data_IF_229579609211
#
_entry.id   IF_229579609211
#
_cell.length_a   1.000
_cell.length_b   1.000
_cell.length_c   1.000
_cell.angle_alpha   90.00
_cell.angle_beta   90.00
_cell.angle_gamma   90.00
#
_symmetry.space_group_name_H-M   'P 1'
#
loop_
_entity.id
_entity.type
_entity.pdbx_description
1 polymer ?
#
# COMPACT_ATOMS: atom_id res chain seq x y z
N UNK A 1 -16.91 -7.88 10.85
CA UNK A 1 -15.88 -8.17 10.16
C UNK A 1 -15.02 -7.42 10.54
N UNK A 2 -13.65 -7.99 11.20
CA UNK A 2 -12.66 -7.31 11.75
C UNK A 2 -12.05 -6.33 10.60
N UNK A 3 -11.17 -4.98 11.11
CA UNK A 3 -10.96 -3.86 9.96
C UNK A 3 -9.38 -4.94 9.05
N UNK A 4 -9.88 -4.83 7.60
CA UNK A 4 -8.67 -5.97 6.76
C UNK A 4 -7.06 -5.19 6.75
N UNK A 5 -7.60 -3.73 7.01
CA UNK A 5 -6.01 -3.33 7.89
C UNK A 5 -5.77 -3.72 9.18
N UNK A 6 -6.30 -4.22 9.78
CA UNK A 6 -6.15 -4.85 11.14
C UNK A 6 -5.65 -6.14 11.27
N UNK A 7 -6.45 -7.03 10.23
CA UNK A 7 -6.59 -7.86 9.48
C UNK A 7 -4.98 -8.49 9.10
N UNK A 8 -4.19 -7.69 8.46
CA UNK A 8 -2.56 -8.17 8.29
C UNK A 8 -1.80 -7.35 9.18
N UNK A 9 -2.49 -6.91 10.69
CA UNK A 9 -1.81 -6.57 11.83
C UNK A 9 -1.73 -7.10 12.73
N UNK A 10 -2.85 -8.39 13.23
CA UNK A 10 -3.19 -8.29 14.37
C UNK A 10 -3.90 -9.94 14.56
N UNK A 11 -2.99 -10.82 14.02
CA UNK A 11 -3.03 -12.61 13.93
C UNK A 11 -1.89 -12.97 14.85
N UNK A 12 -1.70 -12.64 16.03
CA UNK A 12 -0.71 -13.21 17.21
C UNK A 12 -0.73 -14.71 17.06
N UNK A 13 -2.08 -15.26 17.05
CA UNK A 13 -1.90 -16.68 16.76
C UNK A 13 -1.25 -17.20 15.73
N UNK A 14 -0.83 -16.76 14.60
CA UNK A 14 -0.38 -17.45 13.22
C UNK A 14 0.78 -17.49 13.70
N UNK A 15 1.98 -18.34 12.53
CA UNK A 15 3.34 -18.78 12.06
C UNK A 15 3.28 -18.26 10.67
N UNK A 16 4.41 -17.83 10.40
CA UNK A 16 4.73 -17.75 9.13
C UNK A 16 5.44 -18.63 8.72
N UNK A 17 5.64 -19.30 7.86
CA UNK A 17 6.93 -20.04 6.99
C UNK A 17 7.12 -19.54 5.89
N UNK A 18 8.68 -18.99 5.57
CA UNK A 18 9.36 -18.32 4.34
C UNK A 18 9.88 -19.83 3.92
N UNK A 19 10.14 -19.85 2.82
CA UNK A 19 11.04 -20.50 1.66
C UNK A 19 11.73 -19.38 1.12
N UNK A 20 12.96 -19.83 0.86
CA UNK A 20 14.08 -19.03 0.03
C UNK A 20 14.15 -19.60 -1.19
N UNK A 21 13.65 -19.01 -2.12
CA UNK A 21 13.92 -19.64 -3.87
C UNK A 21 14.96 -18.49 -4.24
N UNK A 22 16.37 -19.08 -4.09
CA UNK A 22 17.57 -18.72 -4.69
C UNK A 22 18.07 -19.35 -6.08
N UNK A 23 18.17 -18.63 -6.89
CA UNK A 23 18.44 -19.17 -8.49
C UNK A 23 19.62 -18.78 -9.05
N UNK A 24 20.81 -20.21 -9.06
CA UNK A 24 21.66 -20.58 -9.20
C UNK A 24 22.12 -19.46 -10.57
N UNK A 25 23.35 -18.57 -10.36
CA UNK A 25 23.87 -17.61 -11.12
C UNK A 25 24.01 -17.95 -13.12
N UNK A 26 23.91 -19.22 -13.39
CA UNK A 26 24.16 -19.61 -14.82
C UNK A 26 23.43 -21.03 -15.13
N UNK A 27 23.50 -21.90 -14.14
CA UNK A 27 22.82 -22.82 -14.52
C UNK A 27 20.59 -22.90 -13.72
N UNK A 28 19.85 -23.62 -14.20
CA UNK A 28 18.68 -24.08 -14.30
C UNK A 28 18.27 -24.63 -12.89
N UNK A 29 19.06 -24.12 -11.53
CA UNK A 29 19.26 -24.84 -9.90
C UNK A 29 18.77 -24.12 -9.24
N UNK A 30 18.56 -24.18 -8.22
CA UNK A 30 17.90 -23.62 -7.19
C UNK A 30 18.47 -24.28 -6.09
N UNK A 31 18.79 -23.20 -5.14
CA UNK A 31 19.58 -23.70 -3.88
C UNK A 31 18.58 -24.53 -2.83
N UNK A 32 18.85 -25.80 -2.29
CA UNK A 32 18.22 -26.58 -1.79
C UNK A 32 18.86 -26.88 -0.26
N UNK A 33 18.03 -27.43 0.79
CA UNK A 33 18.58 -28.20 1.56
C UNK A 33 18.31 -29.20 2.00
N UNK A 34 19.56 -30.16 2.68
CA UNK A 34 18.42 -31.44 2.69
C UNK A 34 18.11 -31.76 4.50
N UNK A 35 16.73 -32.31 4.80
CA UNK A 35 16.29 -32.65 5.78
C UNK A 35 15.89 -34.09 5.87
N UNK A 36 15.91 -35.11 6.74
CA UNK A 36 15.01 -35.87 6.98
C UNK A 36 14.69 -36.96 5.42
N UNK A 37 16.27 -37.31 5.03
CA UNK A 37 15.95 -37.61 3.78
C UNK A 37 15.38 -37.05 2.43
N UNK A 38 14.83 -36.11 2.55
CA UNK A 38 14.07 -35.07 1.54
C UNK A 38 15.00 -33.70 1.15
N UNK A 39 14.58 -33.72 -0.01
CA UNK A 39 15.22 -32.19 -0.66
C UNK A 39 13.70 -31.08 -0.55
N UNK A 40 14.08 -29.80 -0.34
CA UNK A 40 13.31 -28.80 -0.22
C UNK A 40 13.89 -27.86 -0.33
N UNK A 41 13.40 -26.31 -0.45
CA UNK A 41 14.09 -25.04 -0.01
C UNK A 41 14.50 -25.03 0.86
N UNK A 42 15.18 -23.85 0.74
CA UNK A 42 15.32 -22.91 2.28
C UNK A 42 14.65 -22.64 3.16
N UNK A 43 13.87 -22.84 4.61
CA UNK A 43 13.10 -22.11 4.94
C UNK A 43 13.36 -22.08 6.54
N UNK A 44 12.54 -21.13 6.99
CA UNK A 44 12.60 -20.80 8.44
C UNK A 44 11.34 -20.13 8.75
N UNK A 45 11.09 -20.08 10.10
CA UNK A 45 9.27 -19.92 10.46
C UNK A 45 9.77 -18.68 11.63
N UNK A 46 8.51 -17.78 11.44
CA UNK A 46 8.39 -17.03 12.64
C UNK A 46 7.27 -17.40 13.34
N UNK A 47 6.89 -16.83 14.60
CA UNK A 47 5.81 -17.58 15.83
C UNK A 47 4.68 -15.77 15.97
N UNK A 48 4.83 -15.68 14.50
CA UNK A 48 3.93 -14.65 14.07
C UNK A 48 3.58 -14.05 12.87
N UNK A 49 2.56 -13.86 12.74
CA UNK A 49 2.28 -13.10 11.21
C UNK A 49 3.03 -12.30 10.74
N UNK A 50 4.47 -12.50 9.71
CA UNK A 50 4.84 -11.45 9.09
C UNK A 50 4.58 -11.26 7.81
N UNK A 51 3.87 -9.30 7.79
CA UNK A 51 3.97 -9.21 6.54
C UNK A 51 5.02 -9.56 5.09
N UNK A 52 4.69 -9.82 3.87
CA UNK A 52 5.51 -10.40 2.90
C UNK A 52 6.63 -9.21 2.42
N UNK A 53 6.18 -7.76 2.54
CA UNK A 53 6.75 -7.05 1.89
C UNK A 53 7.32 -6.06 3.35
N UNK A 54 7.80 -6.80 4.52
CA UNK A 54 9.11 -6.83 5.12
C UNK A 54 10.00 -6.92 4.96
N UNK A 55 11.08 -6.18 4.36
CA UNK A 55 12.09 -6.32 3.71
C UNK A 55 13.01 -6.58 5.22
N UNK A 56 13.01 -4.98 6.03
CA UNK A 56 13.71 -5.20 6.87
C UNK A 56 14.17 -6.18 7.82
N UNK A 57 13.06 -6.63 8.35
CA UNK A 57 13.19 -8.19 9.03
C UNK A 57 13.23 -9.27 8.40
N UNK A 58 12.83 -9.82 6.78
CA UNK A 58 13.27 -10.67 6.39
C UNK A 58 14.67 -10.41 5.89
N UNK A 59 15.46 -10.72 4.82
CA UNK A 59 16.72 -10.18 4.71
C UNK A 59 17.23 -10.32 5.34
N UNK A 60 17.83 -9.86 6.88
CA UNK A 60 18.66 -10.31 7.63
C UNK A 60 18.77 -12.03 7.79
N UNK A 61 17.14 -12.31 7.78
CA UNK A 61 17.13 -13.95 8.40
C UNK A 61 17.34 -14.67 7.10
N UNK A 62 17.05 -14.62 5.64
CA UNK A 62 17.17 -15.21 4.41
C UNK A 62 18.49 -14.95 4.06
N UNK A 63 19.62 -14.00 4.25
CA UNK A 63 20.92 -14.12 4.16
C UNK A 63 21.39 -14.92 5.29
N UNK A 64 21.24 -15.47 6.08
CA UNK A 64 22.13 -16.57 7.08
C UNK A 64 21.26 -17.43 6.90
N UNK A 65 20.14 -17.94 6.18
CA UNK A 65 19.67 -19.09 5.90
C UNK A 65 20.53 -19.37 4.48
N UNK A 66 20.54 -18.56 3.65
CA UNK A 66 21.37 -18.78 2.63
C UNK A 66 22.61 -18.68 2.39
N UNK A 67 23.45 -18.11 3.94
CA UNK A 67 24.43 -17.83 3.76
C UNK A 67 25.44 -16.85 2.50
N UNK A 68 24.55 -16.00 1.93
CA UNK A 68 24.84 -15.28 0.60
C UNK A 68 24.40 -13.73 0.91
N UNK A 69 24.61 -13.20 0.41
CA UNK A 69 24.68 -11.41 0.53
C UNK A 69 22.86 -11.37 -0.97
N UNK A 70 21.87 -10.69 -0.61
CA UNK A 70 20.93 -11.23 -1.30
C UNK A 70 20.20 -10.04 -1.39
N UNK A 71 19.49 -9.65 -2.24
CA UNK A 71 18.30 -8.82 -2.75
C UNK A 71 17.13 -9.73 -2.47
N UNK A 72 16.17 -9.77 -1.86
CA UNK A 72 14.69 -9.72 -2.32
C UNK A 72 13.57 -9.20 -3.20
N UNK A 73 13.79 -9.84 -4.27
CA UNK A 73 12.99 -9.65 -5.16
C UNK A 73 11.65 -9.10 -5.14
N UNK A 74 10.57 -10.17 -4.99
CA UNK A 74 9.41 -10.45 -4.36
C UNK A 74 8.92 -11.54 -3.90
N UNK A 75 7.91 -12.12 -3.68
CA UNK A 75 7.40 -13.79 -3.59
C UNK A 75 6.45 -14.28 -4.53
N UNK A 76 6.88 -15.11 -4.96
CA UNK A 76 6.09 -16.39 -6.46
C UNK A 76 5.09 -16.94 -5.68
N UNK A 77 4.91 -17.31 -4.47
CA UNK A 77 4.03 -18.20 -3.74
C UNK A 77 3.63 -18.09 -2.74
N UNK A 78 2.61 -17.44 -2.15
CA UNK A 78 1.94 -17.03 -1.17
C UNK A 78 -0.05 -18.59 -0.69
N UNK A 79 0.46 -19.00 0.57
CA UNK A 79 -0.52 -19.74 0.73
C UNK A 79 -0.76 -19.76 2.32
N UNK A 80 -2.62 -19.80 2.55
CA UNK A 80 -2.76 -19.14 3.56
C UNK A 80 -3.41 -20.45 4.34
N UNK A 81 -3.14 -21.31 5.51
CA UNK A 81 -3.77 -22.26 5.97
C UNK A 81 -4.79 -21.73 7.18
N UNK A 82 -6.08 -21.46 7.32
CA UNK A 82 -6.95 -21.08 7.92
C UNK A 82 -6.78 -21.86 9.17
N UNK A 83 -6.66 -23.52 8.68
CA UNK A 83 -6.84 -24.32 10.09
C UNK A 83 -5.97 -24.25 11.01
N UNK A 84 -4.69 -24.40 10.64
CA UNK A 84 -3.29 -24.45 11.16
C UNK A 84 -2.74 -23.29 11.66
N UNK A 85 -3.71 -21.60 11.10
CA UNK A 85 -3.24 -21.20 11.17
C UNK A 85 -1.61 -20.57 11.32
N UNK A 86 -1.43 -21.06 9.60
CA UNK A 86 -0.01 -21.28 8.92
C UNK A 86 -0.31 -19.65 7.44
N UNK A 87 0.91 -19.18 7.23
CA UNK A 87 0.93 -18.91 6.14
C UNK A 87 2.14 -19.06 5.83
N UNK A 88 1.98 -19.48 4.07
CA UNK A 88 3.45 -20.12 3.37
C UNK A 88 3.69 -18.88 2.93
N UNK A 89 4.94 -18.77 2.41
CA UNK A 89 5.63 -17.23 1.51
C UNK A 89 6.88 -18.21 0.91
N UNK A 90 7.18 -17.79 -0.55
CA UNK A 90 8.04 -18.33 -1.59
C UNK A 90 9.11 -17.08 -2.16
N UNK A 91 9.92 -16.55 -0.91
CA UNK A 91 10.20 -15.47 -2.10
C UNK A 91 11.38 -15.55 -2.86
N UNK A 92 11.73 -14.96 -4.05
CA UNK A 92 12.22 -14.76 -4.78
C UNK A 92 13.53 -14.03 -4.71
N UNK A 93 14.72 -14.76 -4.75
CA UNK A 93 15.81 -14.13 -3.83
C UNK A 93 17.21 -13.72 -5.16
N UNK A 94 17.66 -12.30 -5.23
CA UNK A 94 18.85 -12.34 -5.81
C UNK A 94 20.19 -12.35 -5.45
N UNK A 95 20.78 -13.13 -6.03
CA UNK A 95 22.28 -13.48 -5.12
C UNK A 95 23.30 -12.07 -5.91
N UNK A 96 23.21 -11.17 -4.54
CA UNK A 96 24.40 -9.82 -4.99
C UNK A 96 25.57 -10.08 -5.82
N UNK A 97 26.94 -10.65 -4.93
CA UNK A 97 27.74 -11.20 -5.02
C UNK A 97 28.22 -12.41 -6.55
N UNK A 98 27.32 -12.83 -6.60
CA UNK A 98 27.31 -14.08 -7.67
C UNK A 98 28.12 -15.24 -6.98
N UNK A 99 28.35 -15.45 -5.72
CA UNK A 99 29.46 -16.15 -4.82
C UNK A 99 28.80 -17.41 -5.11
N UNK A 100 29.33 -18.59 -5.54
CA UNK A 100 28.94 -19.91 -5.33
C UNK A 100 29.90 -20.71 -4.19
N UNK A 101 29.52 -21.18 -3.03
CA UNK A 101 30.05 -21.71 -1.88
C UNK A 101 30.17 -23.17 -2.38
N UNK A 102 31.66 -23.42 -2.04
CA UNK A 102 32.10 -25.06 -2.34
C UNK A 102 30.94 -26.12 -1.96
N UNK A 103 29.99 -25.96 -0.65
CA UNK A 103 28.97 -26.22 -0.08
C UNK A 103 27.58 -26.38 -0.49
N UNK A 104 27.40 -25.67 -1.07
CA UNK A 104 26.08 -25.02 -1.33
C UNK A 104 25.26 -26.68 -2.34
N UNK A 105 23.86 -26.77 -2.10
CA UNK A 105 23.57 -28.00 -2.15
C UNK A 105 22.31 -27.12 -3.90
N UNK A 106 22.54 -27.40 -4.84
CA UNK A 106 21.89 -27.09 -5.89
C UNK A 106 21.07 -28.06 -6.68
N UNK A 107 19.59 -28.20 -6.55
CA UNK A 107 18.92 -29.01 -7.50
C UNK A 107 17.87 -28.44 -8.56
N UNK A 108 17.26 -29.00 -9.72
CA UNK A 108 16.61 -28.66 -10.23
C UNK A 108 15.14 -28.43 -9.33
N UNK A 109 14.04 -27.71 -9.80
CA UNK A 109 12.78 -27.54 -8.87
C UNK A 109 11.83 -28.32 -8.91
N UNK A 110 12.05 -29.16 -10.16
CA UNK A 110 11.35 -30.23 -9.76
C UNK A 110 11.48 -31.40 -8.65
N UNK A 111 12.76 -31.33 -8.59
CA UNK A 111 13.34 -32.68 -7.12
C UNK A 111 12.57 -31.14 -6.27
N UNK A 112 12.65 -30.59 -5.75
CA UNK A 112 11.99 -29.88 -4.84
C UNK A 112 10.43 -30.08 -4.73
N UNK A 113 9.39 -30.05 -6.15
CA UNK A 113 8.40 -30.14 -5.77
C UNK A 113 7.70 -31.73 -5.83
N UNK A 114 8.57 -32.78 -6.05
CA UNK A 114 8.55 -34.16 -5.20
C UNK A 114 8.31 -34.09 -3.67
N UNK A 115 9.01 -32.96 -2.89
CA UNK A 115 8.27 -33.01 -1.41
C UNK A 115 7.10 -32.60 -0.91
N UNK A 116 6.33 -33.58 -0.85
CA UNK A 116 4.70 -33.48 -0.18
C UNK A 116 4.93 -32.88 1.35
N UNK A 117 5.87 -32.74 1.79
CA UNK A 117 5.80 -31.80 3.06
C UNK A 117 5.07 -30.03 2.44
N UNK A 118 5.85 -29.54 1.58
CA UNK A 118 5.32 -28.25 1.12
C UNK A 118 3.74 -28.26 0.70
N UNK A 119 3.10 -27.17 1.06
CA UNK A 119 1.55 -26.80 0.71
C UNK A 119 1.70 -26.87 -0.69
N UNK A 120 0.65 -27.60 -0.94
CA UNK A 120 0.32 -27.72 -2.76
C UNK A 120 -0.21 -26.32 -3.25
N UNK A 121 -0.75 -25.38 -2.60
CA UNK A 121 -0.86 -24.03 -2.89
C UNK A 121 0.31 -23.30 -3.29
N UNK A 122 1.38 -23.48 -3.18
CA UNK A 122 2.97 -23.23 -3.23
C UNK A 122 3.15 -23.68 -4.59
N UNK A 123 2.86 -24.58 -4.88
CA UNK A 123 3.34 -25.30 -5.97
C UNK A 123 2.62 -24.53 -7.13
N UNK A 124 2.01 -23.97 -7.29
CA UNK A 124 1.72 -23.33 -8.59
C UNK A 124 2.47 -22.10 -8.64
N UNK A 125 2.73 -21.43 -7.71
CA UNK A 125 3.15 -20.75 -7.88
C UNK A 125 4.95 -20.35 -8.27
N UNK A 126 5.50 -21.70 -7.77
CA UNK A 126 7.03 -22.12 -7.75
C UNK A 126 6.98 -22.58 -10.07
N UNK A 127 5.89 -23.57 -10.08
CA UNK A 127 5.53 -23.77 -11.50
C UNK A 127 5.70 -22.13 -12.57
N UNK A 128 5.05 -21.26 -12.15
CA UNK A 128 4.62 -20.43 -13.04
C UNK A 128 5.92 -19.80 -12.91
N UNK A 129 6.66 -19.38 -12.00
CA UNK A 129 8.13 -19.14 -12.02
C UNK A 129 9.18 -19.38 -12.61
N UNK A 130 9.05 -21.15 -13.11
CA UNK A 130 10.05 -21.45 -13.79
C UNK A 130 9.38 -21.88 -15.33
N UNK A 131 8.27 -21.80 -15.30
CA UNK A 131 7.74 -21.42 -16.77
C UNK A 131 8.40 -20.09 -17.36
N UNK A 132 7.76 -18.78 -16.39
CA UNK A 132 9.20 -17.73 -16.34
C UNK A 132 10.25 -17.69 -16.63
N UNK A 133 10.97 -18.61 -15.98
CA UNK A 133 12.66 -18.24 -16.52
C UNK A 133 12.65 -19.56 -17.81
N UNK A 134 12.31 -19.70 -18.09
CA UNK A 134 11.97 -20.89 -19.52
C UNK A 134 11.47 -20.48 -20.51
N UNK A 135 10.41 -19.46 -20.63
CA UNK A 135 10.03 -18.45 -21.70
C UNK A 135 10.69 -16.94 -22.16
N UNK A 136 11.35 -16.59 -20.47
CA UNK A 136 12.41 -15.18 -20.79
C UNK A 136 10.98 -14.20 -20.91
N UNK A 137 10.00 -14.56 -20.86
CA UNK A 137 9.24 -13.79 -20.65
C UNK A 137 8.40 -13.06 -19.38
N UNK A 138 8.42 -11.90 -19.01
CA UNK A 138 8.50 -11.39 -17.22
C UNK A 138 6.77 -10.93 -17.81
N UNK A 139 6.22 -11.01 -17.26
CA UNK A 139 4.60 -10.59 -16.19
C UNK A 139 4.62 -8.96 -16.74
N UNK A 140 3.81 -8.57 -17.48
CA UNK A 140 3.87 -7.26 -18.01
C UNK A 140 2.96 -6.05 -16.65
N UNK A 141 2.82 -6.73 -15.51
CA UNK A 141 2.60 -5.99 -14.65
C UNK A 141 3.30 -5.96 -13.27
N UNK A 142 4.93 -6.59 -13.55
CA UNK A 142 5.36 -6.40 -12.61
C UNK A 142 6.23 -5.48 -12.31
N UNK A 143 6.29 -5.28 -11.21
CA UNK A 143 6.94 -4.54 -10.43
C UNK A 143 8.43 -4.03 -10.48
N UNK A 144 9.17 -2.92 -10.63
CA UNK A 144 10.55 -2.82 -11.48
C UNK A 144 11.25 -3.43 -10.72
N UNK A 145 11.47 -2.81 -9.40
CA UNK A 145 12.38 -4.02 -8.31
C UNK A 145 11.97 -5.39 -8.16
N UNK A 146 11.24 -5.60 -8.01
CA UNK A 146 11.08 -7.17 -8.41
C UNK A 146 11.91 -8.39 -9.38
N UNK A 147 12.37 -7.08 -10.63
CA UNK A 147 13.75 -7.70 -11.88
C UNK A 147 14.76 -7.37 -11.00
N UNK A 148 15.84 -8.43 -11.87
CA UNK A 148 17.41 -8.45 -11.50
C UNK A 148 17.62 -7.71 -11.98
N UNK A 149 18.49 -7.14 -11.08
CA UNK A 149 19.69 -6.11 -11.19
C UNK A 149 18.82 -4.87 -11.21
N UNK A 150 17.78 -4.54 -10.70
CA UNK A 150 17.09 -3.20 -10.19
C UNK A 150 18.02 -2.42 -9.07
N UNK A 151 18.00 -2.86 -8.20
CA UNK A 151 18.74 -2.74 -6.70
C UNK A 151 19.74 -1.75 -6.88
N UNK A 152 20.64 -2.86 -7.88
CA UNK A 152 22.29 -2.55 -8.42
C UNK A 152 21.65 -0.97 -8.57
N UNK A 153 20.99 -0.72 -9.42
CA UNK A 153 20.71 0.76 -10.22
C UNK A 153 19.95 1.71 -9.41
N UNK A 154 19.05 1.14 -8.81
CA UNK A 154 18.87 2.30 -7.31
C UNK A 154 19.93 2.61 -6.68
N UNK A 155 20.91 1.57 -5.97
CA UNK A 155 22.01 1.80 -4.92
C UNK A 155 22.86 2.90 -5.67
N UNK A 156 23.12 2.67 -7.12
CA UNK A 156 23.97 3.79 -7.75
C UNK A 156 23.35 5.11 -7.98
N UNK A 157 22.11 5.30 -8.71
CA UNK A 157 21.75 6.84 -8.09
C UNK A 157 21.50 7.31 -6.94
N UNK A 158 21.70 6.29 -5.70
CA UNK A 158 21.15 6.78 -4.33
C UNK A 158 22.53 7.54 -4.17
N UNK A 159 23.88 6.68 -4.67
CA UNK A 159 24.97 7.30 -4.54
C UNK A 159 25.03 8.34 -5.04
N UNK A 160 25.08 8.29 -6.43
CA UNK A 160 25.46 9.69 -7.07
C UNK A 160 24.15 10.92 -6.77
N UNK A 161 23.28 10.62 -6.30
CA UNK A 161 22.77 11.87 -5.45
C UNK A 161 22.84 12.22 -4.32
N UNK A 162 23.58 11.51 -3.17
CA UNK A 162 23.71 11.82 -1.68
C UNK A 162 25.91 12.21 -2.26
N UNK A 163 26.09 12.04 -3.34
CA UNK A 163 27.26 12.99 -3.34
C UNK A 163 27.17 14.29 -4.05
N UNK A 164 26.07 14.38 -5.18
CA UNK A 164 25.84 16.13 -5.47
C UNK A 164 25.13 16.96 -4.17
N UNK A 165 24.42 15.92 -3.61
CA UNK A 165 24.14 16.94 -2.28
C UNK A 165 24.41 17.28 -1.06
N UNK A 166 25.95 16.81 -1.34
CA UNK A 166 27.02 16.75 -0.01
C UNK A 166 26.53 16.39 1.10
N UNK A 167 26.20 15.27 1.06
CA UNK A 167 25.78 14.60 2.53
C UNK A 167 26.84 13.28 2.70
N UNK A 168 27.92 13.54 2.54
CA UNK A 168 29.48 12.69 2.79
C UNK A 168 28.64 11.34 2.40
N UNK A 169 29.91 10.50 2.73
CA UNK A 169 30.03 8.77 2.30
C UNK A 169 28.85 8.12 2.52
N UNK A 170 27.91 7.48 1.87
CA UNK A 170 27.44 6.51 2.20
C UNK A 170 27.60 5.15 3.22
N UNK A 171 27.18 4.77 4.43
CA UNK A 171 27.39 3.94 4.72
C UNK A 171 26.24 2.59 4.70
N UNK A 172 25.29 2.53 4.47
CA UNK A 172 24.61 1.58 4.60
C UNK A 172 23.51 2.06 3.21
N UNK A 173 23.10 1.13 2.90
CA UNK A 173 21.26 0.99 1.88
C UNK A 173 20.51 0.15 2.54
N UNK A 174 19.16 -0.03 3.35
CA UNK A 174 18.80 -1.17 3.72
C UNK A 174 17.12 -0.99 3.03
N UNK A 175 16.97 -1.90 2.61
CA UNK A 175 15.72 -2.18 2.22
C UNK A 175 14.60 -2.33 3.59
N UNK A 176 13.85 -1.65 3.73
CA UNK A 176 12.62 -1.64 4.65
C UNK A 176 11.72 -1.85 3.67
N UNK A 177 11.13 -2.00 3.54
CA UNK A 177 10.02 -2.43 2.68
C UNK A 177 9.67 -2.26 1.36
N UNK A 178 9.01 -4.00 0.56
CA UNK A 178 8.91 -3.91 -1.10
C UNK A 178 7.96 -4.65 -1.41
N UNK A 179 6.73 -3.83 -1.77
CA UNK A 179 6.11 -4.67 -1.98
C UNK A 179 5.30 -4.14 -3.67
N UNK A 180 4.06 -4.50 -4.08
CA UNK A 180 3.49 -4.39 -5.25
C UNK A 180 3.82 -3.25 -5.79
N UNK A 181 3.28 -1.77 -4.88
CA UNK A 181 2.74 -1.15 -5.19
C UNK A 181 4.42 0.56 -4.63
N UNK A 182 4.88 0.01 -4.19
CA UNK A 182 6.46 0.91 -3.70
C UNK A 182 7.38 -0.44 -3.12
N UNK A 183 8.61 0.46 -3.26
CA UNK A 183 9.82 0.24 -2.30
C UNK A 183 10.72 1.26 -1.70
N UNK A 184 10.78 0.75 -0.76
CA UNK A 184 11.81 1.91 0.22
C UNK A 184 13.04 1.51 0.70
N UNK A 185 14.14 2.21 0.87
CA UNK A 185 15.22 2.11 1.27
C UNK A 185 15.42 2.77 2.48
N UNK A 186 16.58 2.83 3.25
CA UNK A 186 16.58 3.58 4.48
C UNK A 186 18.30 3.70 4.09
N UNK A 187 18.40 4.77 3.91
CA UNK A 187 20.03 5.40 3.69
C UNK A 187 21.01 5.97 4.61
N UNK A 188 21.91 5.30 5.00
CA UNK A 188 22.92 5.81 6.36
C UNK A 188 23.69 6.57 5.82
N UNK A 189 23.88 8.30 5.65
CA UNK A 189 25.07 9.14 5.59
C UNK A 189 25.93 9.04 6.45
N UNK A 190 26.88 10.00 6.26
CA UNK A 190 28.22 10.50 7.04
C UNK A 190 26.82 11.31 7.73
N UNK A 191 26.59 12.04 7.27
CA UNK A 191 25.44 13.38 7.73
C UNK A 191 24.38 13.66 8.27
N UNK A 192 23.75 12.09 8.51
CA UNK A 192 21.91 11.38 9.05
C UNK A 192 21.96 10.66 7.75
N UNK A 193 20.44 10.48 8.03
CA UNK A 193 19.71 9.30 7.52
C UNK A 193 19.01 9.74 6.51
N UNK A 194 18.44 9.27 5.13
CA UNK A 194 17.82 10.10 4.09
C UNK A 194 16.85 8.56 3.72
N UNK A 195 15.72 8.95 3.12
CA UNK A 195 15.10 7.62 2.36
C UNK A 195 14.77 8.07 0.82
N UNK A 196 15.38 6.79 0.03
CA UNK A 196 14.96 6.44 -1.18
C UNK A 196 13.04 5.54 -0.84
N UNK A 197 12.77 6.11 -1.67
CA UNK A 197 11.30 5.63 -2.40
C UNK A 197 11.18 5.32 -4.26
N UNK A 198 10.43 4.27 -4.67
CA UNK A 198 10.21 4.30 -5.81
C UNK A 198 9.04 3.65 -5.34
N UNK A 199 8.06 4.41 -6.25
CA UNK A 199 6.65 4.27 -6.29
C UNK A 199 6.47 3.81 -8.34
N UNK A 200 5.62 2.75 -7.99
CA UNK A 200 4.85 2.35 -9.73
C UNK A 200 3.81 3.42 -9.62
N UNK A 201 3.76 3.47 -11.61
CA UNK A 201 2.58 4.18 -12.29
C UNK A 201 1.35 3.32 -11.93
N UNK A 202 0.46 3.32 -11.12
CA UNK A 202 -1.23 3.27 -11.26
C UNK A 202 -2.03 4.15 -11.57
N UNK A 203 -3.20 2.99 -12.29
CA UNK A 203 -4.63 4.29 -11.90
C UNK A 203 -4.88 4.43 -10.51
N UNK A 204 -5.37 6.07 -11.01
CA UNK A 204 -5.08 6.44 -9.15
C UNK A 204 -4.11 6.92 -8.62
N UNK A 205 -2.77 6.57 -8.38
CA UNK A 205 -1.48 6.95 -8.34
C UNK A 205 -0.84 7.99 -8.82
N UNK A 206 -0.59 9.19 -8.18
CA UNK A 206 0.04 10.10 -8.55
C UNK A 206 1.71 9.79 -9.00
N UNK A 207 2.69 10.37 -9.60
CA UNK A 207 3.60 10.84 -9.63
C UNK A 207 4.53 11.54 -8.11
N UNK A 208 4.01 10.72 -7.15
CA UNK A 208 4.52 10.98 -5.96
C UNK A 208 5.67 12.39 -5.58
N UNK A 209 6.82 11.85 -5.88
CA UNK A 209 7.56 13.16 -6.00
C UNK A 209 7.68 14.60 -6.47
N UNK A 210 6.82 14.42 -8.09
CA UNK A 210 6.15 15.44 -8.65
C UNK A 210 5.92 16.18 -7.70
N UNK A 211 4.24 15.72 -7.46
CA UNK A 211 3.30 16.30 -6.58
C UNK A 211 3.80 16.96 -5.14
N UNK A 212 4.68 16.40 -4.60
CA UNK A 212 5.34 16.56 -3.78
C UNK A 212 6.43 17.59 -3.77
N UNK A 213 7.13 18.33 -4.97
CA UNK A 213 7.80 18.82 -4.58
C UNK A 213 7.22 20.30 -5.48
N UNK A 214 5.74 20.46 -5.98
CA UNK A 214 5.35 21.57 -5.77
C UNK A 214 3.61 21.73 -4.29
N UNK A 215 3.55 20.76 -3.98
CA UNK A 215 2.93 20.56 -2.49
C UNK A 215 4.05 21.27 -1.49
N UNK A 216 5.07 21.01 -1.37
CA UNK A 216 6.42 21.99 -0.70
C UNK A 216 6.02 22.95 -0.67
N UNK A 217 5.71 23.74 -1.52
CA UNK A 217 6.19 25.06 -2.14
C UNK A 217 4.32 26.14 -1.85
N UNK A 218 3.69 25.42 -1.98
CA UNK A 218 2.03 25.84 -1.43
C UNK A 218 2.10 25.54 0.03
N UNK A 219 2.60 24.40 0.56
CA UNK A 219 2.58 24.03 2.28
C UNK A 219 3.96 23.83 2.92
N UNK A 220 4.76 24.60 2.89
CA UNK A 220 5.86 23.95 3.17
C UNK A 220 5.75 24.08 4.77
N UNK A 221 6.72 23.25 5.35
CA UNK A 221 6.73 22.25 6.79
C UNK A 221 5.32 21.44 7.03
N UNK A 222 4.35 21.34 5.82
CA UNK A 222 3.31 20.52 6.39
C UNK A 222 3.21 19.19 5.20
N UNK A 223 4.18 19.28 4.21
CA UNK A 223 5.23 18.14 3.43
C UNK A 223 6.09 18.10 3.30
N UNK A 224 6.68 16.51 2.90
CA UNK A 224 7.88 16.54 2.46
C UNK A 224 8.20 17.16 1.49
N UNK A 225 9.58 17.19 1.38
CA UNK A 225 10.53 18.28 0.01
C UNK A 225 11.53 17.00 -0.37
N UNK A 226 11.32 16.71 -1.74
CA UNK A 226 12.40 15.32 -2.36
C UNK A 226 13.87 16.34 -2.68
N UNK A 227 14.77 15.75 -1.88
CA UNK A 227 16.02 16.16 -2.12
C UNK A 227 16.58 16.20 -3.37
N UNK A 228 15.63 14.93 -4.60
CA UNK A 228 16.42 14.58 -5.67
C UNK A 228 15.33 13.55 -5.99
N UNK A 229 14.33 14.11 -6.99
CA UNK A 229 13.80 13.53 -8.18
C UNK A 229 14.25 12.48 -9.98
N UNK A 230 13.62 11.31 -9.72
CA UNK A 230 13.72 10.81 -10.97
C UNK A 230 12.07 10.24 -11.28
N UNK A 231 11.82 10.84 -11.90
CA UNK A 231 9.71 11.19 -11.93
C UNK A 231 9.75 10.15 -12.92
N UNK A 232 10.42 9.85 -14.37
CA UNK A 232 10.39 9.04 -15.35
C UNK A 232 10.22 7.49 -14.35
N UNK A 233 10.71 7.46 -13.46
CA UNK A 233 11.23 6.04 -13.25
C UNK A 233 10.50 6.25 -11.56
N UNK A 234 9.81 6.98 -11.46
CA UNK A 234 9.09 6.98 -9.61
C UNK A 234 9.77 7.10 -8.54
N UNK A 235 11.15 8.03 -8.90
CA UNK A 235 12.18 7.99 -7.84
C UNK A 235 12.35 8.68 -7.00
N UNK A 236 12.38 8.82 -6.03
CA UNK A 236 12.64 10.08 -5.14
C UNK A 236 13.65 9.91 -3.70
N UNK A 237 14.23 10.87 -3.63
CA UNK A 237 15.30 11.16 -2.16
C UNK A 237 14.57 12.05 -1.22
N UNK A 238 14.51 11.84 -0.08
CA UNK A 238 13.27 12.18 0.94
C UNK A 238 14.34 12.40 2.16
N UNK A 239 14.59 13.30 3.31
CA UNK A 239 15.48 13.65 4.09
C UNK A 239 14.40 13.27 5.63
N UNK A 240 15.16 12.42 6.25
CA UNK A 240 14.26 11.73 7.36
C UNK A 240 13.61 13.20 8.37
N UNK A 241 12.27 12.70 8.64
CA UNK A 241 12.02 13.46 9.17
C UNK A 241 11.28 13.38 10.32
N UNK A 242 11.78 12.34 10.75
CA UNK A 242 11.81 11.61 12.30
C UNK A 242 10.11 10.70 12.23
N UNK A 243 9.54 9.96 13.79
CA UNK A 243 8.80 9.45 13.58
C UNK A 243 7.17 9.87 13.67
N UNK A 244 6.53 8.83 12.97
CA UNK A 244 5.13 8.84 12.64
C UNK A 244 4.39 8.94 14.44
N UNK A 245 3.48 9.92 14.39
CA UNK A 245 2.65 10.15 15.23
C UNK A 245 1.99 8.74 15.79
N UNK A 246 1.79 7.64 15.22
CA UNK A 246 1.86 6.08 15.28
C UNK A 246 -0.25 6.17 15.47
N UNK A 247 -0.50 4.92 14.96
CA UNK A 247 -1.96 4.72 15.29
C UNK A 247 -2.84 4.61 16.62
N UNK A 248 -1.52 4.29 17.51
CA UNK A 248 -2.16 4.30 18.72
C UNK A 248 -1.76 5.58 20.12
N UNK A 249 -2.10 6.77 19.19
CA UNK A 249 -1.48 8.06 19.68
C UNK A 249 -2.54 8.33 20.32
N UNK A 250 -2.48 9.45 21.42
CA UNK A 250 -3.52 9.84 21.99
C UNK A 250 -4.52 10.45 20.92
N UNK A 251 -6.01 10.02 21.27
CA UNK A 251 -7.28 10.72 20.56
C UNK A 251 -7.35 12.11 20.37
N UNK A 252 -6.62 12.85 21.72
CA UNK A 252 -6.75 14.32 21.07
C UNK A 252 -5.64 14.79 19.93
N UNK A 253 -4.82 14.23 20.50
CA UNK A 253 -3.56 14.60 19.06
C UNK A 253 -4.18 14.34 17.99
N UNK A 254 -4.96 13.25 17.40
CA UNK A 254 -5.26 12.58 16.22
C UNK A 254 -6.42 13.50 15.83
N UNK A 255 -7.61 14.03 17.02
CA UNK A 255 -8.40 15.24 16.56
C UNK A 255 -7.80 16.14 16.08
N UNK A 256 -6.48 16.70 16.70
CA UNK A 256 -5.75 17.98 16.13
C UNK A 256 -5.33 17.75 15.22
N UNK A 257 -4.49 16.74 14.36
CA UNK A 257 -4.25 16.24 13.40
C UNK A 257 -5.26 16.26 12.54
N UNK A 258 -6.59 15.92 12.68
CA UNK A 258 -7.50 15.80 11.53
C UNK A 258 -8.52 17.32 11.47
N UNK A 259 -8.43 18.21 12.51
CA UNK A 259 -8.42 19.42 12.48
C UNK A 259 -7.42 20.02 11.74
N UNK A 260 -6.07 20.23 11.76
CA UNK A 260 -5.47 20.70 10.91
C UNK A 260 -5.83 20.02 9.10
N UNK A 261 -5.57 18.84 9.11
CA UNK A 261 -6.05 18.25 7.78
C UNK A 261 -6.89 19.13 6.88
N UNK A 262 -8.11 19.41 7.93
CA UNK A 262 -9.38 19.59 6.94
C UNK A 262 -9.13 21.43 6.76
N UNK A 263 -7.97 22.08 7.93
CA UNK A 263 -8.07 23.76 7.18
C UNK A 263 -7.23 23.53 6.06
N UNK A 264 -5.95 22.24 6.02
CA UNK A 264 -5.38 22.21 4.58
C UNK A 264 -6.01 22.03 3.37
N UNK A 265 -7.34 21.57 3.79
CA UNK A 265 -8.34 20.76 2.73
C UNK A 265 -9.03 22.04 2.32
N UNK A 266 -9.71 23.05 2.83
CA UNK A 266 -10.00 24.05 3.01
C UNK A 266 -9.43 24.67 1.86
N UNK A 267 -8.11 25.54 2.29
CA UNK A 267 -6.94 26.37 1.58
C UNK A 267 -6.97 25.94 0.51
N UNK A 268 -6.66 24.44 0.06
CA UNK A 268 -6.79 23.81 -1.14
C UNK A 268 -8.08 24.10 -2.35
N UNK A 269 -9.12 23.93 -1.73
CA UNK A 269 -10.22 24.36 -2.32
C UNK A 269 -10.65 25.29 -3.19
N UNK A 270 -9.46 26.45 -2.82
CA UNK A 270 -8.82 27.78 -3.79
C UNK A 270 -7.97 27.18 -5.15
N UNK A 271 -7.59 26.10 -4.80
CA UNK A 271 -6.21 25.63 -5.74
C UNK A 271 -6.07 24.28 -6.58
N UNK A 272 -7.14 24.22 -7.38
CA UNK A 272 -7.66 23.12 -8.11
C UNK A 272 -7.03 22.97 -9.11
N UNK A 273 -7.40 23.60 -9.99
CA UNK A 273 -6.75 23.49 -10.86
C UNK A 273 -5.06 23.67 -11.35
N UNK A 274 -5.29 24.49 -10.33
CA UNK A 274 -3.02 24.51 -10.25
C UNK A 274 -2.46 22.84 -9.29
N UNK A 275 -3.51 22.00 -8.54
CA UNK A 275 -3.26 21.19 -8.21
C UNK A 275 -3.42 19.80 -9.45
N UNK A 276 -4.07 19.65 -9.73
CA UNK A 276 -4.62 19.29 -11.00
C UNK A 276 -3.21 19.34 -11.87
N UNK A 277 -2.72 20.76 -12.69
CA UNK A 277 -2.09 20.32 -13.48
C UNK A 277 -0.92 20.25 -12.59
N UNK A 278 -0.49 19.87 -11.76
CA UNK A 278 1.02 19.31 -10.45
C UNK A 278 0.28 17.77 -10.62
N UNK A 279 -0.47 17.02 -10.97
CA UNK A 279 -0.45 16.01 -11.54
C UNK A 279 -1.08 15.26 -10.30
N UNK A 280 -2.19 16.26 -9.17
CA UNK A 280 -2.58 15.38 -8.75
C UNK A 280 -4.10 14.63 -9.18
N UNK A 281 -4.65 13.12 -9.03
CA UNK A 281 -5.80 12.90 -9.61
C UNK A 281 -6.58 13.32 -9.84
N UNK A 282 -7.46 13.73 -11.03
CA UNK A 282 -8.71 14.13 -10.67
C UNK A 282 -9.81 12.89 -10.56
N UNK A 283 -10.66 12.74 -9.00
CA UNK A 283 -11.17 12.23 -9.01
C UNK A 283 -12.91 12.69 -8.39
N UNK A 284 -13.03 13.77 -9.14
CA UNK A 284 -14.07 14.43 -8.35
C UNK A 284 -15.81 14.30 -8.51
N UNK A 285 -16.34 13.78 -7.77
CA UNK A 285 -17.67 13.04 -7.77
C UNK A 285 -18.37 12.99 -9.06
N UNK A 286 -18.54 13.53 -9.66
CA UNK A 286 -19.29 13.94 -10.81
C UNK A 286 -19.10 12.49 -12.13
N UNK A 287 -17.84 12.11 -11.87
CA UNK A 287 -17.63 10.81 -12.40
C UNK A 287 -17.82 9.41 -11.86
N UNK A 288 -18.10 9.77 -10.73
CA UNK A 288 -18.64 8.56 -9.67
C UNK A 288 -19.64 7.39 -9.91
N UNK A 289 -20.85 8.21 -10.76
CA UNK A 289 -21.87 7.52 -10.95
C UNK A 289 -21.45 6.66 -12.26
N UNK A 290 -20.40 6.70 -12.99
CA UNK A 290 -20.50 6.13 -13.75
C UNK A 290 -19.30 5.12 -14.10
N UNK A 291 -19.08 4.75 -12.83
CA UNK A 291 -17.87 3.84 -12.13
C UNK A 291 -18.70 2.58 -11.32
N UNK A 292 -20.16 2.82 -10.86
CA UNK A 292 -21.08 1.82 -10.09
C UNK A 292 -21.13 0.69 -11.12
N UNK A 293 -21.73 0.85 -11.85
CA UNK A 293 -22.08 -0.22 -12.73
C UNK A 293 -20.86 -0.99 -13.22
N UNK A 294 -19.78 -0.45 -13.67
CA UNK A 294 -18.69 -1.56 -13.98
C UNK A 294 -17.96 -2.09 -12.78
N UNK A 295 -17.98 -1.62 -11.49
CA UNK A 295 -17.57 -2.18 -10.47
C UNK A 295 -18.29 -3.24 -9.98
N UNK A 296 -19.97 -3.41 -10.10
CA UNK A 296 -20.76 -4.19 -9.94
C UNK A 296 -20.69 -5.73 -10.82
N UNK A 297 -20.15 -5.21 -11.76
CA UNK A 297 -20.07 -6.30 -12.98
C UNK A 297 -18.54 -6.74 -12.83
N UNK A 298 -18.02 -6.50 -12.23
CA UNK A 298 -16.30 -7.29 -12.09
C UNK A 298 -15.81 -8.10 -11.10
N UNK A 299 -15.76 -9.61 -12.06
CA UNK A 299 -15.70 -10.81 -11.13
C UNK A 299 -14.43 -10.48 -10.11
N UNK A 300 -13.30 -9.65 -10.86
CA UNK A 300 -12.36 -9.75 -10.34
C UNK A 300 -12.59 -9.48 -8.60
N UNK A 301 -13.40 -8.22 -8.49
CA UNK A 301 -14.22 -7.69 -6.89
C UNK A 301 -15.21 -8.74 -6.50
N UNK A 302 -16.37 -9.18 -7.45
CA UNK A 302 -17.70 -9.74 -6.69
C UNK A 302 -17.45 -10.90 -6.70
N UNK A 303 -16.66 -11.76 -6.57
CA UNK A 303 -16.39 -12.84 -6.80
C UNK A 303 -16.11 -13.45 -5.17
N UNK A 304 -15.68 -12.63 -3.95
CA UNK A 304 -15.45 -12.61 -3.04
C UNK A 304 -17.02 -11.98 -2.51
N UNK A 305 -18.04 -12.19 -2.55
CA UNK A 305 -19.27 -11.52 -2.22
C UNK A 305 -20.44 -13.05 -2.65
N UNK A 306 -20.78 -12.77 -1.56
CA UNK A 306 -22.46 -13.78 -1.35
C UNK A 306 -23.42 -13.51 -2.74
N UNK A 307 -24.37 -14.21 -3.24
CA UNK A 307 -25.08 -13.71 -4.18
C UNK A 307 -26.14 -12.92 -4.03
N UNK A 308 -26.82 -13.04 -2.61
CA UNK A 308 -27.19 -11.66 -1.48
C UNK A 308 -26.75 -10.34 -1.94
N UNK A 309 -25.22 -10.38 -1.57
CA UNK A 309 -24.56 -9.38 -1.21
C UNK A 309 -24.65 -8.49 -3.32
N UNK A 310 -24.16 -9.45 -3.75
CA UNK A 310 -24.30 -9.00 -5.39
C UNK A 310 -25.59 -8.56 -5.69
N UNK A 311 -26.66 -9.02 -5.66
CA UNK A 311 -27.84 -8.64 -6.07
C UNK A 311 -28.32 -7.26 -5.06
N UNK A 312 -27.99 -7.03 -3.45
CA UNK A 312 -28.34 -6.01 -3.43
C UNK A 312 -27.02 -4.84 -3.77
N UNK A 313 -26.13 -4.81 -4.31
CA UNK A 313 -25.29 -4.13 -4.79
C UNK A 313 -26.39 -3.63 -6.13
N UNK A 314 -26.74 -4.52 -7.00
CA UNK A 314 -27.05 -4.02 -7.95
C UNK A 314 -28.86 -3.46 -7.93
N UNK A 315 -29.45 -3.40 -6.78
CA UNK A 315 -30.82 -3.16 -6.72
C UNK A 315 -30.41 -1.69 -6.27
N UNK A 316 -29.52 -1.29 -5.30
CA UNK A 316 -29.24 -0.57 -4.43
C UNK A 316 -28.23 0.55 -5.64
N UNK A 317 -27.90 0.42 -6.88
CA UNK A 317 -27.08 1.23 -8.04
C UNK A 317 -28.01 2.41 -7.70
N UNK A 318 -29.72 2.36 -8.28
CA UNK A 318 -30.14 3.85 -8.86
C UNK A 318 -29.81 4.67 -7.66
N UNK A 319 -30.29 4.38 -6.36
CA UNK A 319 -30.13 5.15 -5.08
C UNK A 319 -28.93 5.79 -4.75
N UNK A 320 -27.51 4.73 -4.61
CA UNK A 320 -25.87 5.86 -5.27
C UNK A 320 -25.90 6.73 -6.13
N UNK A 321 -26.64 6.50 -7.47
CA UNK A 321 -26.40 7.47 -8.29
C UNK A 321 -27.03 8.28 -7.85
N UNK A 322 -28.26 8.72 -7.00
CA UNK A 322 -28.86 9.66 -6.78
C UNK A 322 -28.58 10.57 -5.33
N UNK A 323 -28.06 9.68 -4.36
CA UNK A 323 -26.63 10.17 -3.16
C UNK A 323 -25.66 11.10 -3.98
N UNK A 324 -24.74 10.55 -5.05
CA UNK A 324 -24.07 11.08 -5.73
C UNK A 324 -24.35 12.70 -5.91
N UNK A 325 -25.36 12.74 -6.36
CA UNK A 325 -26.08 13.82 -7.17
C UNK A 325 -26.66 14.45 -5.74
N UNK A 326 -27.02 13.86 -4.61
CA UNK A 326 -27.80 14.99 -3.45
C UNK A 326 -26.25 15.40 -2.94
N UNK A 327 -25.21 14.63 -2.77
CA UNK A 327 -23.72 15.46 -2.16
C UNK A 327 -23.00 16.69 -3.30
N UNK A 328 -23.64 16.34 -4.65
CA UNK A 328 -23.08 17.53 -5.07
C UNK A 328 -24.04 18.98 -5.59
N UNK A 329 -24.89 18.49 -5.00
CA UNK A 329 -25.84 19.65 -4.65
C UNK A 329 -25.64 20.47 -3.11
N UNK A 330 -24.64 20.21 -2.01
CA UNK A 330 -24.03 21.24 -0.94
C UNK A 330 -22.94 21.20 -1.06
N UNK A 331 -23.09 22.74 -0.99
CA UNK A 331 -22.33 23.63 -1.13
C UNK A 331 -20.57 23.24 -0.73
N UNK A 332 -20.74 21.85 -0.11
CA UNK A 332 -18.97 21.71 0.24
C UNK A 332 -18.25 21.51 -1.28
N UNK A 333 -16.91 22.46 -1.18
CA UNK A 333 -16.14 22.06 -2.42
C UNK A 333 -15.32 20.98 -2.74
N UNK A 334 -14.76 20.91 -3.86
CA UNK A 334 -13.56 19.69 -4.02
C UNK A 334 -12.44 19.99 -3.40
N UNK A 335 -11.62 19.21 -2.77
CA UNK A 335 -10.78 19.76 -2.35
C UNK A 335 -9.12 18.31 -2.46
N UNK A 336 -8.10 18.83 -2.07
CA UNK A 336 -7.01 18.16 -1.73
C UNK A 336 -7.24 16.99 -0.86
N UNK A 337 -7.23 15.88 -1.44
CA UNK A 337 -6.93 14.46 -0.78
C UNK A 337 -5.88 14.11 -0.31
N UNK A 338 -5.43 13.56 0.54
CA UNK A 338 -4.30 12.10 1.05
C UNK A 338 -4.43 11.07 0.27
N UNK A 339 -5.75 10.85 0.27
CA UNK A 339 -6.26 9.26 -0.39
C UNK A 339 -5.96 7.90 1.25
N UNK A 340 -4.66 8.25 1.68
CA UNK A 340 -4.42 7.59 2.71
C UNK A 340 -4.02 8.19 4.38
N UNK A 341 -5.12 8.95 4.85
CA UNK A 341 -4.81 10.00 5.88
C UNK A 341 -5.29 8.50 7.06
N UNK A 342 -3.86 8.71 7.93
CA UNK A 342 -4.25 8.83 9.52
C UNK A 342 -3.00 8.68 9.93
N UNK A 343 -2.94 8.31 11.24
CA UNK A 343 -1.90 9.05 12.32
C UNK A 343 0.00 8.53 12.16
N UNK A 344 -0.33 6.93 11.26
CA UNK A 344 0.83 6.34 10.64
C UNK A 344 1.77 7.40 9.56
N UNK A 345 1.03 7.95 8.95
CA UNK A 345 1.28 8.45 7.97
C UNK A 345 1.60 10.36 7.89
N UNK A 346 1.72 10.70 9.72
CA UNK A 346 1.65 11.88 9.86
C UNK A 346 3.03 12.24 10.83
N UNK A 347 3.72 13.26 10.46
CA UNK A 347 4.56 13.55 11.95
C UNK A 347 4.62 14.81 12.50
N UNK A 348 4.20 14.59 14.44
CA UNK A 348 4.04 15.98 15.22
C UNK A 348 5.43 16.41 15.10
N UNK A 349 4.60 18.10 14.70
CA UNK A 349 5.99 19.09 14.81
C UNK A 349 5.45 20.29 15.20
N UNK A 350 6.04 20.55 16.68
CA UNK A 350 5.67 21.15 17.88
C UNK A 350 3.81 21.73 18.14
N UNK A 351 3.66 22.80 17.06
CA UNK A 351 2.30 23.13 16.66
C UNK A 351 1.55 22.69 15.53
N UNK A 352 2.15 22.38 14.56
CA UNK A 352 1.92 21.93 13.31
C UNK A 352 1.85 20.24 13.02
N UNK A 353 1.70 19.76 11.86
CA UNK A 353 1.61 18.51 11.18
C UNK A 353 2.36 18.85 9.85
N UNK A 354 3.34 17.29 9.66
CA UNK A 354 3.48 16.64 8.20
C UNK A 354 3.37 15.84 8.18
N UNK A 355 2.37 15.78 6.59
CA UNK A 355 2.40 14.60 5.95
C UNK A 355 2.71 13.97 4.88
N UNK A 356 2.79 13.07 4.87
CA UNK A 356 3.63 12.14 4.11
C UNK A 356 3.03 10.74 3.53
N UNK A 357 3.51 10.29 2.94
CA UNK A 357 3.01 9.40 1.87
C UNK A 357 1.70 9.64 0.75
N UNK A 358 2.03 10.58 -0.41
CA UNK A 358 1.00 11.41 -0.95
C UNK A 358 0.88 10.63 -2.13
N UNK A 359 1.10 8.81 -2.52
CA UNK A 359 0.73 8.50 -3.51
C UNK A 359 -0.92 8.24 -4.04
N UNK A 360 -1.48 8.52 -3.27
CA UNK A 360 -2.93 8.25 -3.55
C UNK A 360 -3.44 10.20 -3.42
N UNK A 361 -2.87 10.76 -3.75
CA UNK A 361 -3.32 12.18 -3.79
C UNK A 361 -4.18 12.48 -4.86
N UNK A 362 -5.13 13.29 -4.36
CA UNK A 362 -6.60 13.38 -5.60
C UNK A 362 -7.67 14.66 -5.41
N UNK A 363 -7.95 15.20 -6.24
CA UNK A 363 -9.21 15.92 -6.22
C UNK A 363 -10.44 15.56 -6.03
N UNK A 364 -11.45 15.41 -4.73
CA UNK A 364 -12.62 14.93 -4.61
C UNK A 364 -13.67 15.67 -4.06
N UNK A 365 -14.38 15.14 -2.97
CA UNK A 365 -14.90 15.60 -1.81
C UNK A 365 -14.09 15.17 -0.81
N UNK A 366 -14.02 16.30 0.31
CA UNK A 366 -12.84 15.87 0.90
C UNK A 366 -13.51 15.05 2.23
N UNK A 367 -14.66 15.06 2.71
CA UNK A 367 -14.96 13.81 3.51
C UNK A 367 -14.61 12.48 2.98
N UNK A 368 -14.50 12.42 1.88
CA UNK A 368 -13.82 10.66 1.30
C UNK A 368 -12.20 10.24 1.87
N UNK A 369 -11.48 11.31 2.46
CA UNK A 369 -10.05 10.83 2.98
C UNK A 369 -10.23 10.64 4.40
N UNK A 370 -11.46 10.77 5.22
CA UNK A 370 -12.18 10.17 6.69
C UNK A 370 -12.81 9.14 6.76
N UNK A 371 -12.00 8.07 5.75
CA UNK A 371 -12.14 6.64 6.17
C UNK A 371 -11.94 6.05 7.57
N UNK A 372 -10.02 6.72 8.04
CA UNK A 372 -10.53 6.26 9.21
C UNK A 372 -11.62 6.59 10.42
N UNK A 373 -12.07 7.93 9.95
CA UNK A 373 -13.31 7.80 11.35
C UNK A 373 -14.33 7.33 10.80
N UNK A 374 -14.99 6.88 9.57
CA UNK A 374 -15.68 6.12 9.44
C UNK A 374 -15.77 4.87 9.58
N UNK A 375 -14.64 4.53 9.95
CA UNK A 375 -14.27 3.09 10.31
C UNK A 375 -13.90 2.54 11.90
N UNK A 376 -13.85 3.63 12.54
CA UNK A 376 -13.56 3.82 13.66
C UNK A 376 -14.66 2.78 14.81
N UNK A 377 -14.17 1.65 15.53
CA UNK A 377 -15.40 1.08 16.21
C UNK A 377 -15.69 1.63 17.70
N UNK A 378 -14.65 2.33 18.19
CA UNK A 378 -14.87 3.10 19.28
C UNK A 378 -15.69 4.71 19.42
N UNK A 379 -16.88 4.49 19.63
CA UNK A 379 -17.73 5.63 19.41
C UNK A 379 -17.64 6.82 20.10
N UNK A 380 -16.98 6.52 21.15
CA UNK A 380 -15.91 7.70 21.86
C UNK A 380 -15.19 8.36 20.99
N UNK A 381 -13.94 7.48 20.48
CA UNK A 381 -13.32 7.93 19.74
C UNK A 381 -13.65 9.16 18.59
N UNK A 382 -14.50 8.21 17.78
CA UNK A 382 -15.19 8.22 16.57
C UNK A 382 -15.96 9.96 16.45
N UNK A 383 -16.75 9.72 17.73
CA UNK A 383 -17.01 11.16 18.04
C UNK A 383 -16.62 12.48 18.30
N UNK A 384 -15.36 11.60 18.62
CA UNK A 384 -14.46 13.10 19.18
C UNK A 384 -13.37 13.65 18.24
N UNK A 385 -12.68 12.54 17.04
CA UNK A 385 -12.67 12.85 16.26
C UNK A 385 -13.24 13.63 14.30
N UNK A 386 -14.77 13.44 14.53
CA UNK A 386 -15.45 13.72 13.97
C UNK A 386 -15.88 15.02 13.89
N UNK A 387 -16.27 15.28 15.27
CA UNK A 387 -16.12 16.67 15.96
C UNK A 387 -15.25 17.54 15.35
N UNK A 388 -14.24 17.22 16.22
CA UNK A 388 -13.15 18.08 15.74
C UNK A 388 -12.63 18.77 14.60
N UNK A 389 -12.84 17.32 13.76
CA UNK A 389 -12.42 17.97 12.07
C UNK A 389 -14.18 18.46 11.46
N UNK A 390 -15.13 18.23 11.42
CA UNK A 390 -16.34 18.76 11.18
C UNK A 390 -16.41 20.35 11.62
N UNK A 391 -15.64 20.87 12.52
CA UNK A 391 -15.76 22.08 13.49
C UNK A 391 -14.70 23.04 12.46
N UNK A 392 -13.69 22.53 11.86
CA UNK A 392 -13.29 23.55 10.98
C UNK A 392 -14.31 23.50 9.46
N UNK A 393 -15.35 22.54 9.27
CA UNK A 393 -15.56 23.13 8.27
C UNK A 393 -16.82 23.97 8.87
N UNK A 394 -17.77 24.11 9.94
CA UNK A 394 -18.75 24.69 10.38
C UNK A 394 -17.89 26.08 10.24
N UNK A 395 -16.62 26.71 10.79
CA UNK A 395 -16.42 27.67 10.52
C UNK A 395 -16.63 28.51 9.10
N UNK A 396 -16.61 27.63 7.69
CA UNK A 396 -16.38 28.32 6.86
C UNK A 396 -18.38 27.93 6.15
N UNK A 397 -18.57 26.59 6.51
CA UNK A 397 -20.46 26.82 5.83
C UNK A 397 -21.00 26.24 6.72
N UNK A 398 -22.64 26.37 6.87
CA UNK A 398 -23.49 26.28 7.25
C UNK A 398 -23.45 24.81 7.66
N UNK A 399 -23.39 24.59 9.48
CA UNK A 399 -23.55 23.34 10.27
C UNK A 399 -24.64 22.22 9.33
N UNK A 400 -25.84 22.51 8.96
CA UNK A 400 -26.87 21.80 8.42
C UNK A 400 -26.32 20.93 6.87
N UNK A 401 -25.79 21.91 6.56
CA UNK A 401 -24.89 21.34 4.87
C UNK A 401 -23.64 20.39 5.23
N UNK A 402 -23.03 20.85 6.26
CA UNK A 402 -21.74 19.99 6.42
C UNK A 402 -21.72 19.10 7.64
N UNK A 403 -22.75 18.83 8.09
CA UNK A 403 -23.66 16.85 8.93
C UNK A 403 -23.87 16.54 7.78
N UNK A 404 -25.21 17.22 6.62
CA UNK A 404 -25.48 16.37 5.77
C UNK A 404 -24.58 15.59 4.65
N UNK A 405 -23.49 16.30 4.03
CA UNK A 405 -22.63 16.14 3.74
C UNK A 405 -21.49 14.92 4.13
N UNK A 406 -21.67 15.22 5.37
CA UNK A 406 -20.92 14.16 5.76
C UNK A 406 -21.70 12.74 6.28
N UNK A 407 -23.03 12.56 6.46
CA UNK A 407 -23.70 11.65 6.27
C UNK A 407 -23.50 10.65 5.07
N UNK A 408 -23.81 11.37 4.03
CA UNK A 408 -23.96 11.18 2.82
C UNK A 408 -22.40 10.86 2.23
N UNK A 409 -21.25 11.23 2.66
CA UNK A 409 -20.46 10.64 2.26
C UNK A 409 -19.46 9.15 3.05
N UNK A 410 -20.13 9.60 4.53
CA UNK A 410 -19.82 8.58 5.16
C UNK A 410 -20.67 6.95 4.77
N UNK A 411 -21.95 7.24 3.74
CA UNK A 411 -22.12 5.75 2.75
C UNK A 411 -21.31 5.88 1.85
N UNK A 412 -21.02 6.90 1.04
CA UNK A 412 -20.46 6.76 -0.29
C UNK A 412 -19.00 6.20 -0.48
N UNK A 413 -18.66 6.55 0.93
CA UNK A 413 -16.97 6.44 0.64
C UNK A 413 -16.79 4.65 0.00
N UNK A 414 -17.55 4.11 0.94
CA UNK A 414 -16.79 2.37 0.54
C UNK A 414 -16.83 2.68 -0.84
N UNK A 415 -18.21 3.15 -1.47
CA UNK A 415 -18.35 3.10 -3.15
C UNK A 415 -16.57 3.50 -3.46
N UNK A 416 -16.55 5.28 -3.06
CA UNK A 416 -15.10 5.30 -3.64
C UNK A 416 -13.74 4.77 -3.57
N UNK A 417 -13.83 4.03 -2.32
CA UNK A 417 -12.19 3.37 -1.84
C UNK A 417 -12.62 2.14 -2.92
N UNK A 418 -13.72 1.55 -3.22
CA UNK A 418 -13.63 0.31 -4.13
C UNK A 418 -13.54 0.32 -5.29
N UNK A 419 -13.93 1.81 -5.77
CA UNK A 419 -13.28 1.55 -6.79
C UNK A 419 -11.77 1.89 -7.02
N UNK A 420 -11.33 2.64 -6.14
CA UNK A 420 -9.69 2.54 -5.65
C UNK A 420 -9.05 0.97 -6.14
N UNK A 421 -9.00 0.43 -5.22
CA UNK A 421 -9.19 -1.11 -4.97
C UNK A 421 -9.18 -1.85 -6.32
N UNK A 422 -10.47 -1.45 -6.94
CA UNK A 422 -10.58 -1.91 -8.24
C UNK A 422 -9.35 -1.71 -9.11
N UNK A 423 -9.29 -0.50 -9.30
CA UNK A 423 -8.21 0.21 -10.53
C UNK A 423 -6.98 -0.68 -9.65
N UNK A 424 -6.40 -0.68 -8.60
CA UNK A 424 -5.24 -1.37 -7.82
C UNK A 424 -5.08 -2.22 -8.48
N UNK A 425 -6.17 -3.30 -8.22
CA UNK A 425 -6.18 -4.94 -8.62
C UNK A 425 -6.16 -5.42 -10.06
N UNK A 426 -6.67 -4.07 -10.85
CA UNK A 426 -6.04 -4.13 -12.33
C UNK A 426 -4.79 -4.09 -12.57
N UNK A 427 -3.97 -3.13 -12.26
CA UNK A 427 -2.85 -2.34 -12.21
C UNK A 427 -1.95 -3.51 -11.94
N UNK A 428 -1.94 -4.40 -11.07
CA UNK A 428 -0.74 -5.37 -10.29
C UNK A 428 -0.96 -7.10 -10.71
N UNK A 429 0.05 -7.81 -11.11
CA UNK A 429 0.48 -9.05 -11.00
C UNK A 429 -0.68 -9.73 -10.49
N UNK A 430 -1.19 -10.68 -11.21
CA UNK A 430 -2.49 -11.38 -10.22
C UNK A 430 -1.74 -12.15 -9.04
N UNK A 431 -0.45 -12.42 -9.43
CA UNK A 431 -0.05 -13.43 -7.67
C UNK A 431 -0.39 -12.22 -6.82
N UNK A 432 -0.06 -10.91 -6.77
CA UNK A 432 -0.02 -10.23 -5.63
C UNK A 432 -1.47 -9.43 -5.44
N UNK A 433 -2.36 -9.92 -6.59
CA UNK A 433 -3.86 -8.93 -6.22
C UNK A 433 -4.84 -9.36 -4.79
N UNK A 434 -3.93 -10.80 -4.50
CA UNK A 434 -4.94 -11.10 -3.15
C UNK A 434 -4.65 -10.22 -1.45
N UNK A 435 -3.09 -9.62 -1.95
CA UNK A 435 -2.75 -8.59 -0.76
C UNK A 435 -3.37 -7.18 -0.71
N UNK A 436 -4.00 -6.93 -2.01
CA UNK A 436 -4.48 -5.75 -2.25
C UNK A 436 -5.70 -5.61 -3.00
N UNK A 437 -6.74 -6.76 -2.86
CA UNK A 437 -7.77 -6.60 -3.30
C UNK A 437 -8.85 -6.62 -2.14
N UNK A 438 -9.28 -5.16 -1.96
CA UNK A 438 -10.19 -4.85 -0.80
C UNK A 438 -11.40 -4.59 -1.43
N UNK A 439 -11.30 -4.42 -2.48
CA UNK A 439 -12.69 -3.81 -3.12
C UNK A 439 -14.14 -4.49 -2.56
N UNK A 440 -13.72 -5.43 -2.67
CA UNK A 440 -15.10 -6.44 -1.90
C UNK A 440 -15.67 -5.98 -0.09
N UNK A 441 -14.76 -5.67 0.24
CA UNK A 441 -14.92 -4.98 1.66
C UNK A 441 -15.39 -3.49 1.74
N UNK A 442 -14.69 -2.84 0.83
CA UNK A 442 -15.90 -1.32 0.76
C UNK A 442 -16.97 -2.02 -0.06
N UNK A 443 -17.44 -2.68 -0.79
CA UNK A 443 -18.69 -2.85 -1.57
C UNK A 443 -19.36 -3.23 -0.23
N UNK A 444 -19.04 -4.39 1.04
CA UNK A 444 -19.70 -4.67 2.32
C UNK A 444 -20.07 -3.30 2.96
N UNK A 445 -18.91 -2.65 3.13
CA UNK A 445 -18.90 -1.41 3.98
C UNK A 445 -20.29 -0.51 3.47
N UNK A 446 -20.14 -0.14 2.19
CA UNK A 446 -21.11 0.68 1.61
C UNK A 446 -22.82 -0.35 1.52
N UNK A 447 -22.90 -1.46 1.49
CA UNK A 447 -24.14 -2.32 1.84
C UNK A 447 -24.97 -1.70 3.10
N UNK A 448 -23.86 -1.92 4.18
CA UNK A 448 -23.73 -1.17 5.58
C UNK A 448 -24.80 0.38 5.67
N UNK A 449 -23.85 1.17 4.60
CA UNK A 449 -24.46 2.64 4.97
C UNK A 449 -25.58 2.41 4.27
N UNK A 450 -25.91 1.74 3.44
CA UNK A 450 -27.34 1.79 2.54
C UNK A 450 -28.37 1.20 3.83
N UNK A 451 -28.00 0.04 3.63
CA UNK A 451 -28.50 -0.53 4.90
C UNK A 451 -29.42 0.81 6.31
N UNK A 452 -28.31 1.70 6.72
CA UNK A 452 -28.42 2.56 7.69
C UNK A 452 -29.34 3.68 7.57
N UNK A 453 -29.38 4.46 5.98
CA UNK A 453 -30.30 4.98 5.84
C UNK A 453 -31.64 4.96 5.09
N UNK A 454 -32.02 3.53 5.01
CA UNK A 454 -33.47 3.29 5.01
C UNK A 454 -33.72 3.08 6.27
N UNK A 455 -33.37 2.54 7.44
CA UNK A 455 -33.51 2.50 9.05
C UNK A 455 -33.70 4.01 9.38
N UNK A 456 -33.68 5.42 9.08
CA UNK A 456 -33.69 6.42 9.73
C UNK A 456 -34.47 7.25 9.01
#
# INVERSE_FOLDING_TARGET
MKNPFVIILNMSDWTTVVYALLPHPSQPLVLAQRGSGKVSLPNLSYDERVWVGNTRLLKPSLEKLTAASINILHYVALHLDEEMQRMYCVHLLENRDRALFSNDFWQPLEKILEDNDMPSGLHRGLNSWQEEQQSGLTPERRAPWALPGWHARAERWIMDQVMRLERGAVQSIEPIKSWSISCVFKVATETGVLYFKASRELPFFVNEGSVLAYLGKLYPERVPVPLALEPERGWMLLDDFGDPLGRDSAVDQQARMMQDFARLQIDSSQKIEALLAAGCTDRRIESLPTQIDPLFEDELVVSFLAEEERSALQEAAPRLKALTADLLALPIPVALLHGDLHAGNVIRRDDSFLYFDWTDAAISHPFFDMIHIFMEEDDTKKLTLQETYLSAWEEHYAKADVRRAWEVAGTLYGLYHAVSYQKIAHGIEELVQPELNFAYYFLRKLLEGVKKLENN
#
